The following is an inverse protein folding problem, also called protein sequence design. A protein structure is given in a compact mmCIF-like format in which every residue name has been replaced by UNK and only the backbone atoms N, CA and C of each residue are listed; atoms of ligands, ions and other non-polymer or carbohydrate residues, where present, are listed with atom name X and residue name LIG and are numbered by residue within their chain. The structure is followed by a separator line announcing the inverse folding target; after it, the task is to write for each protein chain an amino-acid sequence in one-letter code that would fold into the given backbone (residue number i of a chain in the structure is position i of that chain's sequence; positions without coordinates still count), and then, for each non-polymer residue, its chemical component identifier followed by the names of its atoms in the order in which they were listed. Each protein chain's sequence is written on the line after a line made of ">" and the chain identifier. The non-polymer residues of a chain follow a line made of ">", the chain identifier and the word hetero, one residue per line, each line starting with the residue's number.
data_IF_744374704579
#
_entry.id   IF_744374704579
#
_cell.length_a   1.000
_cell.length_b   1.000
_cell.length_c   1.000
_cell.angle_alpha   90.00
_cell.angle_beta   90.00
_cell.angle_gamma   90.00
#
_symmetry.space_group_name_H-M   'P 1'
#
loop_
_entity.id
_entity.type
_entity.pdbx_description
1 polymer ?
#
# COMPACT_ATOMS: atom_id res chain seq x y z
N UNK A 1 5.00 25.12 1.89
CA UNK A 1 4.65 23.96 1.56
C UNK A 1 5.84 22.96 0.98
N UNK A 2 6.14 22.26 1.65
CA UNK A 2 7.36 20.98 1.10
C UNK A 2 6.85 20.29 0.65
N UNK A 3 6.80 19.67 -0.82
CA UNK A 3 6.07 18.22 -1.37
C UNK A 3 6.66 17.50 -0.77
N UNK A 4 6.04 16.35 -0.58
CA UNK A 4 6.23 15.04 0.61
C UNK A 4 5.98 13.94 -0.89
N UNK A 5 6.76 13.39 -1.27
CA UNK A 5 6.95 11.89 -2.39
C UNK A 5 6.16 10.65 -1.05
N UNK A 6 6.77 10.74 -0.02
CA UNK A 6 6.11 9.43 1.05
C UNK A 6 4.54 10.01 1.68
N UNK A 7 3.17 9.92 0.94
CA UNK A 7 2.35 10.45 1.14
C UNK A 7 1.80 9.41 2.67
N UNK A 8 1.40 10.03 3.78
CA UNK A 8 0.78 9.23 4.46
C UNK A 8 -0.08 8.45 4.57
N UNK A 9 -0.43 7.24 5.02
CA UNK A 9 -1.89 6.86 4.32
C UNK A 9 -2.96 6.95 5.57
N UNK A 10 -4.08 7.84 5.34
CA UNK A 10 -5.12 7.97 6.02
C UNK A 10 -5.86 7.56 6.81
N UNK A 11 -5.22 6.35 7.32
CA UNK A 11 -6.09 5.36 8.49
C UNK A 11 -5.25 4.80 9.60
N UNK A 12 -6.28 4.55 10.66
CA UNK A 12 -5.77 4.19 12.05
C UNK A 12 -5.85 2.75 12.22
N UNK A 13 -5.91 1.50 11.05
CA UNK A 13 -5.85 0.20 11.34
C UNK A 13 -4.09 -0.17 11.22
N UNK A 14 -4.50 -1.47 12.19
CA UNK A 14 -2.33 -1.70 12.65
C UNK A 14 -1.87 -1.65 11.11
N UNK A 15 -2.32 -2.10 9.42
CA UNK A 15 -1.19 -1.76 8.91
C UNK A 15 -0.75 -0.74 7.83
N UNK A 16 -2.09 -0.09 8.23
CA UNK A 16 -1.53 1.60 7.59
C UNK A 16 -0.36 1.72 8.81
N UNK A 17 -0.35 1.75 10.25
CA UNK A 17 0.18 2.31 11.22
C UNK A 17 1.48 1.41 10.82
N UNK A 18 1.71 0.08 10.45
CA UNK A 18 3.33 -0.44 9.92
C UNK A 18 3.59 0.51 8.79
N UNK A 19 2.75 0.48 7.63
CA UNK A 19 3.41 0.65 6.60
C UNK A 19 3.57 2.41 6.56
N UNK A 20 3.10 3.03 7.10
CA UNK A 20 3.44 4.27 7.37
C UNK A 20 4.87 4.70 8.25
N UNK A 21 4.85 3.64 9.40
CA UNK A 21 6.17 3.70 9.83
C UNK A 21 7.17 3.01 9.36
N UNK A 22 7.17 2.21 8.32
CA UNK A 22 8.14 1.82 7.23
C UNK A 22 8.62 3.42 6.09
N UNK A 23 7.57 3.73 5.74
CA UNK A 23 7.60 5.26 5.15
C UNK A 23 8.38 6.10 5.78
N UNK A 24 7.93 6.23 7.40
CA UNK A 24 8.81 7.42 7.94
C UNK A 24 10.24 6.91 7.93
N UNK A 25 10.93 5.70 7.79
CA UNK A 25 12.18 5.46 8.39
C UNK A 25 13.14 5.81 6.84
N UNK A 26 11.67 5.60 5.99
CA UNK A 26 12.64 6.05 5.15
C UNK A 26 12.95 7.70 4.11
N UNK A 27 12.14 8.78 5.45
CA UNK A 27 12.20 9.71 5.37
C UNK A 27 13.53 10.86 4.90
N UNK A 28 14.46 10.35 5.74
CA UNK A 28 15.95 10.54 5.27
C UNK A 28 16.20 10.70 3.79
N UNK A 29 15.88 9.01 3.32
CA UNK A 29 16.15 9.12 1.61
C UNK A 29 15.31 10.17 0.76
N UNK A 30 14.46 10.67 0.97
CA UNK A 30 13.21 11.34 0.43
C UNK A 30 13.77 12.86 0.55
N UNK A 31 14.40 12.93 1.83
CA UNK A 31 15.25 15.03 2.06
C UNK A 31 15.97 14.42 1.19
N UNK A 32 17.41 13.91 1.10
CA UNK A 32 18.34 14.08 0.35
C UNK A 32 17.81 13.74 -1.40
N UNK A 33 16.45 13.28 -2.00
CA UNK A 33 16.28 13.00 -3.72
C UNK A 33 15.63 14.03 -3.61
N UNK A 34 14.72 14.86 -2.84
CA UNK A 34 13.94 15.97 -3.06
C UNK A 34 14.62 17.28 -3.87
N UNK A 35 14.36 17.44 -5.20
CA UNK A 35 14.97 18.32 -6.00
C UNK A 35 15.34 19.50 -5.09
N UNK A 36 16.14 19.86 -4.41
CA UNK A 36 16.55 21.17 -3.93
C UNK A 36 15.11 22.62 -4.16
N UNK A 37 15.15 23.32 -3.11
CA UNK A 37 14.24 24.50 -2.60
C UNK A 37 13.66 25.52 -3.70
N UNK A 38 14.14 25.13 -4.68
CA UNK A 38 13.78 25.77 -6.47
C UNK A 38 13.20 25.42 -7.60
N UNK A 39 12.51 25.40 -8.29
CA UNK A 39 12.88 25.13 -9.80
C UNK A 39 13.84 25.32 -10.24
N UNK A 40 14.34 26.64 -10.17
CA UNK A 40 15.72 27.61 -10.45
C UNK A 40 16.58 27.10 -10.33
N UNK A 41 16.53 25.84 -9.02
CA UNK A 41 18.50 25.39 -8.70
C UNK A 41 18.44 24.04 -9.70
N UNK A 42 17.23 23.10 -9.98
CA UNK A 42 16.61 22.29 -10.78
C UNK A 42 17.10 22.73 -11.91
N UNK A 43 16.54 23.40 -12.43
CA UNK A 43 16.65 23.87 -14.15
C UNK A 43 17.76 24.15 -14.32
N UNK A 44 18.70 25.02 -13.24
CA UNK A 44 20.22 24.54 -13.13
C UNK A 44 20.88 23.36 -13.56
N UNK A 45 20.66 22.73 -12.78
CA UNK A 45 21.42 21.34 -12.83
C UNK A 45 20.99 20.43 -13.71
N UNK A 46 20.00 20.40 -14.17
CA UNK A 46 19.48 19.81 -15.69
C UNK A 46 20.45 20.66 -16.82
N UNK A 47 19.91 21.88 -16.76
CA UNK A 47 21.50 22.36 -17.78
C UNK A 47 22.46 22.49 -17.74
N UNK A 48 23.20 22.15 -16.22
CA UNK A 48 24.50 21.65 -16.50
C UNK A 48 24.69 19.98 -16.53
N UNK A 49 23.85 19.44 -16.56
CA UNK A 49 23.97 17.98 -16.57
C UNK A 49 23.63 17.75 -18.51
N UNK A 50 22.93 18.45 -19.16
CA UNK A 50 22.97 18.44 -20.32
C UNK A 50 23.29 19.28 -21.09
N UNK A 51 24.36 20.26 -21.31
CA UNK A 51 25.12 21.12 -22.06
C UNK A 51 26.08 20.44 -23.12
N UNK A 52 26.28 21.13 -23.30
CA UNK A 52 27.10 20.94 -24.68
C UNK A 52 29.04 20.07 -24.36
N UNK A 53 28.99 20.60 -23.10
CA UNK A 53 29.93 20.12 -22.28
C UNK A 53 29.36 20.18 -20.77
N UNK A 54 29.00 18.86 -20.46
CA UNK A 54 28.79 18.37 -18.93
C UNK A 54 29.24 18.59 -18.29
N UNK A 55 28.78 18.52 -16.74
CA UNK A 55 30.02 18.91 -15.47
C UNK A 55 29.42 17.02 -15.13
N UNK A 56 30.57 16.79 -14.93
CA UNK A 56 30.43 15.18 -14.18
C UNK A 56 29.78 15.16 -13.21
N UNK A 57 29.93 15.91 -12.26
CA UNK A 57 29.48 16.01 -11.00
C UNK A 57 27.62 16.17 -10.97
N UNK A 58 27.31 17.20 -11.65
CA UNK A 58 25.79 17.14 -12.07
C UNK A 58 25.48 16.53 -12.63
N UNK A 59 25.96 15.49 -13.79
CA UNK A 59 25.22 14.17 -14.69
C UNK A 59 25.73 13.21 -13.51
N UNK A 60 26.17 12.89 -12.36
CA UNK A 60 26.85 11.90 -11.65
C UNK A 60 25.01 11.89 -10.46
N UNK A 61 25.40 13.25 -9.72
CA UNK A 61 24.35 13.57 -9.25
C UNK A 61 22.47 13.55 -9.89
N UNK A 62 22.20 13.86 -11.02
CA UNK A 62 21.19 13.57 -11.49
C UNK A 62 20.66 12.19 -11.98
N UNK A 63 21.54 11.81 -12.10
CA UNK A 63 21.57 10.00 -12.20
C UNK A 63 21.66 8.96 -11.22
N UNK A 64 21.94 9.63 -10.38
CA UNK A 64 21.87 9.35 -8.83
C UNK A 64 20.08 10.02 -8.34
N UNK A 65 19.93 11.35 -8.42
CA UNK A 65 18.37 11.39 -7.76
C UNK A 65 17.41 10.67 -9.00
N UNK A 66 17.48 10.79 -9.65
CA UNK A 66 16.04 10.66 -10.88
C UNK A 66 15.63 9.43 -10.51
N UNK A 67 16.42 8.48 -10.34
CA UNK A 67 15.68 7.07 -10.24
C UNK A 67 15.41 6.65 -9.08
N UNK A 68 16.01 7.06 -7.78
CA UNK A 68 15.25 7.40 -6.75
C UNK A 68 14.57 8.09 -6.10
N UNK A 69 13.75 9.44 -6.80
CA UNK A 69 12.64 10.12 -6.87
C UNK A 69 11.50 9.04 -7.21
N UNK A 70 11.70 8.57 -8.71
CA UNK A 70 10.86 7.46 -9.29
C UNK A 70 10.66 6.24 -8.07
N UNK A 71 11.37 5.59 -7.81
CA UNK A 71 11.63 4.56 -6.70
C UNK A 71 11.02 4.69 -5.57
N UNK A 72 10.96 6.29 -4.86
CA UNK A 72 9.90 6.19 -3.87
C UNK A 72 8.83 6.65 -3.92
N UNK A 73 8.48 7.27 -5.22
CA UNK A 73 7.13 7.59 -5.42
C UNK A 73 6.70 6.22 -5.66
N UNK A 74 7.10 5.08 -6.46
CA UNK A 74 6.40 4.07 -6.68
C UNK A 74 6.07 3.10 -5.30
N UNK A 75 7.20 3.11 -4.80
CA UNK A 75 7.01 2.68 -3.16
C UNK A 75 5.67 3.33 -2.25
N UNK A 76 5.56 4.61 -2.16
CA UNK A 76 4.06 5.22 -1.82
C UNK A 76 2.88 4.90 -2.49
N UNK A 77 3.20 4.42 -3.84
CA UNK A 77 1.79 4.54 -4.54
C UNK A 77 1.27 2.94 -3.78
N UNK A 78 2.73 1.81 -4.62
CA UNK A 78 2.65 0.73 -4.34
C UNK A 78 1.83 0.05 -2.35
N UNK A 79 2.69 0.53 -1.44
CA UNK A 79 1.89 0.87 -0.09
C UNK A 79 0.74 1.23 0.12
N UNK A 80 0.39 2.22 -0.14
CA UNK A 80 -0.81 2.84 -0.13
C UNK A 80 -2.18 1.70 -0.81
N UNK A 81 -1.60 1.48 -2.61
CA UNK A 81 -2.65 0.87 -3.09
C UNK A 81 -2.71 -0.82 -2.17
N UNK A 82 -1.55 -1.44 -1.76
CA UNK A 82 -1.83 -2.27 -1.01
C UNK A 82 -2.76 -2.48 -0.09
N UNK A 83 -1.95 -1.34 0.88
CA UNK A 83 -3.70 -1.14 2.16
C UNK A 83 -4.82 -0.91 1.35
N UNK A 84 -5.20 -0.31 0.44
CA UNK A 84 -6.60 0.16 0.01
C UNK A 84 -7.48 -1.16 -0.67
N UNK A 85 -6.52 -2.07 -1.17
CA UNK A 85 -7.02 -3.25 -2.22
C UNK A 85 -7.66 -4.33 -0.46
N UNK A 86 -6.70 -4.58 0.26
CA UNK A 86 -6.95 -5.45 1.38
C UNK A 86 -8.30 -4.74 2.33
N UNK A 87 -8.27 -3.37 2.29
CA UNK A 87 -8.93 -2.87 2.86
C UNK A 87 -10.68 -3.12 2.02
N UNK A 88 -10.46 -2.85 1.16
CA UNK A 88 -11.84 -3.31 0.13
C UNK A 88 -11.95 -4.67 -0.27
N UNK A 89 -11.06 -5.31 -0.23
CA UNK A 89 -11.57 -6.98 -0.46
C UNK A 89 -12.17 -7.20 0.89
N UNK A 90 -11.90 -6.82 2.20
CA UNK A 90 -12.49 -7.36 3.54
C UNK A 90 -13.74 -7.10 3.21
N UNK A 91 -13.90 -5.59 3.27
CA UNK A 91 -15.54 -4.61 3.26
C UNK A 91 -16.12 -5.51 2.04
N UNK A 92 -15.82 -6.25 1.12
CA UNK A 92 -17.13 -6.90 -0.27
C UNK A 92 -17.12 -8.50 0.30
N UNK A 93 -15.94 -8.95 1.23
CA UNK A 93 -16.33 -10.36 1.70
C UNK A 93 -16.70 -10.08 2.70
N UNK A 94 -16.82 -9.19 3.85
CA UNK A 94 -17.98 -8.39 5.15
C UNK A 94 -19.49 -8.39 4.89
N UNK A 95 -19.57 -7.48 3.57
CA UNK A 95 -20.71 -7.48 2.84
C UNK A 95 -21.72 -9.13 2.30
N UNK A 96 -20.61 -9.35 1.67
CA UNK A 96 -21.07 -10.50 1.24
C UNK A 96 -21.77 -11.68 2.40
N UNK A 97 -20.89 -11.92 3.47
CA UNK A 97 -21.52 -12.72 4.27
C UNK A 97 -22.88 -12.02 4.96
N UNK A 98 -22.66 -10.82 5.54
CA UNK A 98 -23.65 -10.00 5.92
C UNK A 98 -24.82 -9.71 5.05
N UNK A 99 -25.32 -9.78 4.16
CA UNK A 99 -26.12 -9.12 3.69
C UNK A 99 -26.96 -10.68 2.58
N UNK A 100 -25.71 -11.57 2.26
CA UNK A 100 -26.33 -13.02 1.53
C UNK A 100 -26.09 -14.38 2.07
N UNK A 101 -25.31 -13.81 3.65
CA UNK A 101 -25.57 -15.53 4.55
C UNK A 101 -24.56 -16.28 4.07
N UNK A 102 -23.38 -15.68 3.11
CA UNK A 102 -22.64 -16.84 2.32
C UNK A 102 -23.13 -17.62 1.60
N UNK A 103 -24.19 -17.22 0.54
CA UNK A 103 -25.01 -17.73 -0.28
C UNK A 103 -24.61 -17.40 -1.71
N UNK A 104 -23.55 -18.11 -2.34
CA UNK A 104 -22.85 -17.68 -3.74
C UNK A 104 -23.57 -17.58 -4.90
N UNK A 105 -25.06 -18.30 -4.86
CA UNK A 105 -25.85 -18.27 -6.00
C UNK A 105 -26.69 -16.94 -5.67
N UNK A 106 -27.40 -17.06 -4.88
CA UNK A 106 -28.13 -15.67 -4.40
C UNK A 106 -27.29 -14.67 -4.73
N UNK A 107 -26.10 -14.23 -4.63
CA UNK A 107 -24.88 -13.27 -4.44
C UNK A 107 -25.02 -13.15 -6.03
N UNK A 108 -24.82 -14.26 -6.98
CA UNK A 108 -24.74 -14.10 -8.45
C UNK A 108 -25.93 -13.10 -8.72
N UNK A 109 -27.12 -14.13 -8.26
CA UNK A 109 -28.20 -13.51 -9.39
C UNK A 109 -28.82 -12.09 -8.91
N UNK A 110 -28.35 -11.59 -7.92
CA UNK A 110 -28.81 -10.21 -7.20
C UNK A 110 -27.95 -9.47 -7.71
N UNK A 111 -26.43 -9.65 -8.07
CA UNK A 111 -25.72 -8.78 -8.39
C UNK A 111 -25.62 -9.12 -9.96
N UNK A 112 -26.23 -9.84 -11.21
CA UNK A 112 -27.02 -9.52 -12.17
C UNK A 112 -27.58 -8.96 -11.91
N UNK A 113 -28.96 -8.99 -11.48
CA UNK A 113 -29.91 -7.97 -11.68
C UNK A 113 -29.65 -6.54 -11.39
N UNK A 114 -29.11 -6.22 -10.36
CA UNK A 114 -28.12 -5.41 -9.93
C UNK A 114 -27.63 -4.09 -11.07
N UNK A 115 -26.53 -5.26 -11.68
CA UNK A 115 -25.76 -4.88 -12.70
C UNK A 115 -26.53 -4.55 -13.76
N UNK A 116 -27.41 -4.99 -14.50
CA UNK A 116 -28.18 -4.97 -15.92
C UNK A 116 -29.45 -4.21 -15.18
N UNK A 117 -29.44 -4.00 -14.27
CA UNK A 117 -30.60 -2.58 -13.94
C UNK A 117 -29.83 -1.54 -13.75
N UNK A 118 -28.48 -1.46 -13.64
CA UNK A 118 -27.90 -0.17 -13.72
C UNK A 118 -26.95 0.76 -14.71
N UNK A 119 -26.97 -0.55 -15.58
CA UNK A 119 -26.07 -0.66 -16.70
C UNK A 119 -26.52 -1.18 -17.99
N UNK A 120 -27.94 -1.46 -17.98
CA UNK A 120 -28.21 -1.98 -19.11
C UNK A 120 -27.90 -3.25 -19.74
N UNK A 121 -28.64 -4.08 -20.55
CA UNK A 121 -28.10 -5.12 -21.05
C UNK A 121 -29.08 -5.29 -22.71
N UNK A 122 -27.70 -5.69 -23.28
CA UNK A 122 -28.40 -5.89 -25.24
C UNK A 122 -28.85 -7.34 -25.26
N UNK A 123 -29.14 -8.13 -24.36
CA UNK A 123 -29.48 -8.87 -24.77
C UNK A 123 -31.48 -9.03 -24.11
N UNK A 124 -32.25 -9.07 -24.91
CA UNK A 124 -33.92 -9.07 -25.00
C UNK A 124 -34.51 -9.87 -23.65
N UNK A 125 -33.93 -10.55 -23.66
CA UNK A 125 -34.26 -12.15 -22.89
C UNK A 125 -33.80 -12.23 -21.44
N UNK A 126 -33.03 -10.49 -21.11
CA UNK A 126 -32.52 -9.98 -19.55
C UNK A 126 -33.76 -9.51 -19.03
N UNK A 127 -34.93 -8.96 -19.87
CA UNK A 127 -35.89 -8.11 -19.32
C UNK A 127 -37.24 -8.99 -19.63
N UNK A 128 -37.94 -8.52 -18.71
CA UNK A 128 -39.42 -9.47 -18.86
C UNK A 128 -40.37 -8.46 -18.24
N UNK A 129 -41.79 -8.43 -18.56
CA UNK A 129 -42.33 -7.30 -18.32
C UNK A 129 -43.41 -7.15 -16.70
N UNK A 130 -43.21 -6.04 -16.23
CA UNK A 130 -43.17 -5.73 -14.81
C UNK A 130 -44.81 -5.00 -14.46
N UNK A 131 -45.52 -5.51 -15.35
CA UNK A 131 -46.73 -5.00 -15.36
C UNK A 131 -46.80 -3.10 -16.17
N UNK A 132 -47.65 -2.97 -16.13
CA UNK A 132 -47.81 -1.01 -16.68
C UNK A 132 -48.09 -0.26 -15.84
N UNK A 133 -47.12 0.83 -15.87
CA UNK A 133 -47.33 2.68 -15.51
C UNK A 133 -47.90 2.97 -16.37
N UNK A 134 -47.88 4.58 -16.06
CA UNK A 134 -48.87 5.41 -16.42
C UNK A 134 -47.67 5.99 -17.94
N UNK A 135 -46.59 5.83 -18.05
CA UNK A 135 -45.70 5.91 -19.40
C UNK A 135 -46.05 4.69 -20.46
N UNK A 136 -46.51 3.05 -19.63
CA UNK A 136 -46.51 2.08 -20.92
C UNK A 136 -46.36 0.90 -20.09
N UNK A 137 -45.85 -0.52 -20.40
CA UNK A 137 -45.47 -1.24 -20.17
C UNK A 137 -44.06 -1.00 -18.99
N UNK A 138 -43.70 -1.43 -18.20
CA UNK A 138 -42.71 -1.45 -17.26
C UNK A 138 -41.80 -2.65 -17.52
N UNK A 139 -40.53 -2.63 -17.66
CA UNK A 139 -39.83 -3.91 -17.82
C UNK A 139 -39.08 -4.18 -16.29
N UNK A 140 -38.70 -5.37 -16.04
CA UNK A 140 -37.60 -5.76 -14.78
C UNK A 140 -36.99 -6.40 -15.45
N UNK A 141 -35.86 -6.83 -14.62
CA UNK A 141 -34.93 -8.30 -15.05
C UNK A 141 -35.05 -9.59 -14.82
N UNK A 142 -35.26 -10.55 -15.70
CA UNK A 142 -35.64 -11.20 -15.70
C UNK A 142 -34.53 -12.47 -15.02
N UNK A 143 -35.17 -12.89 -13.69
CA UNK A 143 -34.65 -13.52 -12.53
C UNK A 143 -33.72 -14.95 -14.02
N UNK A 144 -32.75 -15.24 -13.78
CA UNK A 144 -31.76 -16.49 -14.26
C UNK A 144 -31.05 -17.07 -12.94
N UNK A 145 -30.94 -18.45 -13.18
CA UNK A 145 -30.12 -19.18 -11.92
C UNK A 145 -29.14 -19.80 -12.73
N UNK A 146 -28.95 -19.66 -14.12
CA UNK A 146 -28.42 -20.57 -15.33
C UNK A 146 -26.98 -20.17 -14.76
N UNK A 147 -26.07 -21.29 -14.58
CA UNK A 147 -24.80 -21.00 -14.26
C UNK A 147 -24.16 -19.91 -15.63
N UNK A 148 -24.34 -20.60 -16.74
CA UNK A 148 -24.11 -19.62 -18.21
C UNK A 148 -24.56 -18.24 -18.01
N UNK A 149 -25.82 -17.80 -17.67
CA UNK A 149 -26.01 -16.35 -17.42
C UNK A 149 -25.54 -15.87 -15.89
N UNK A 150 -25.10 -16.21 -15.23
CA UNK A 150 -24.48 -15.76 -13.95
C UNK A 150 -23.09 -15.63 -14.05
N UNK A 151 -21.73 -16.26 -14.91
CA UNK A 151 -20.44 -16.55 -15.15
C UNK A 151 -19.32 -15.53 -14.57
N UNK A 152 -20.14 -14.65 -14.86
CA UNK A 152 -19.35 -12.80 -15.08
C UNK A 152 -20.13 -11.73 -13.21
N UNK A 153 -20.90 -12.85 -12.85
CA UNK A 153 -21.84 -12.18 -11.80
C UNK A 153 -21.25 -12.36 -10.35
N UNK A 154 -20.07 -13.38 -10.44
CA UNK A 154 -19.76 -14.20 -9.16
C UNK A 154 -19.23 -13.52 -8.12
N UNK A 155 -18.79 -13.82 -6.72
CA UNK A 155 -18.41 -13.29 -6.44
C UNK A 155 -16.85 -12.86 -6.35
N UNK A 156 -16.50 -14.23 -6.97
CA UNK A 156 -15.26 -14.21 -7.83
C UNK A 156 -14.30 -13.46 -8.76
N UNK A 157 -15.37 -13.28 -9.82
CA UNK A 157 -15.10 -12.15 -10.74
C UNK A 157 -14.72 -10.56 -10.10
N UNK A 158 -15.58 -10.10 -9.37
CA UNK A 158 -15.80 -8.72 -8.31
C UNK A 158 -14.46 -8.94 -7.38
N UNK A 159 -13.80 -9.93 -6.57
CA UNK A 159 -13.35 -9.75 -5.83
C UNK A 159 -11.91 -9.51 -6.80
N UNK A 160 -11.56 -10.13 -7.89
CA UNK A 160 -10.75 -10.50 -9.01
C UNK A 160 -9.88 -9.12 -8.99
N UNK A 161 -10.75 -8.24 -9.03
CA UNK A 161 -10.10 -6.59 -8.95
C UNK A 161 -9.08 -6.42 -7.95
N UNK A 162 -8.73 -7.27 -6.63
CA UNK A 162 -7.83 -6.82 -5.63
C UNK A 162 -7.03 -7.83 -5.95
N UNK A 163 -6.71 -8.97 -6.53
CA UNK A 163 -5.70 -10.05 -6.27
C UNK A 163 -5.00 -10.31 -7.91
N UNK A 164 -5.83 -10.04 -8.92
CA UNK A 164 -5.10 -9.84 -10.29
C UNK A 164 -5.79 -8.62 -10.93
N UNK A 165 -4.86 -8.32 -11.91
CA UNK A 165 -4.79 -7.19 -13.05
C UNK A 165 -3.79 -7.71 -13.68
N UNK A 166 -4.23 -7.51 -14.86
CA UNK A 166 -3.48 -7.15 -16.45
C UNK A 166 -3.27 -6.02 -16.65
N UNK A 167 -3.90 -5.07 -15.79
CA UNK A 167 -4.29 -3.25 -16.13
C UNK A 167 -3.47 -2.62 -15.67
N UNK A 168 -2.08 -2.00 -15.77
CA UNK A 168 -1.20 -0.92 -15.53
C UNK A 168 -1.67 0.14 -14.20
N UNK A 169 -2.36 -0.32 -13.25
CA UNK A 169 -2.66 0.48 -12.02
C UNK A 169 -2.40 -0.22 -10.60
N UNK A 170 -0.98 -0.23 -9.99
CA UNK A 170 -1.15 0.08 -8.62
C UNK A 170 -0.88 -1.52 -7.59
N UNK A 171 -0.44 -1.69 -6.95
CA UNK A 171 -0.04 -3.07 -6.29
C UNK A 171 -1.62 -3.29 -6.23
N UNK A 172 -1.25 -5.06 -6.29
CA UNK A 172 -2.58 -5.63 -5.99
C UNK A 172 -1.84 -6.32 -4.60
N UNK A 173 -3.11 -7.66 -4.32
CA UNK A 173 -2.55 -8.54 -3.24
C UNK A 173 -2.03 -9.70 -3.80
N UNK A 174 -0.93 -9.85 -3.14
CA UNK A 174 0.00 -10.86 -3.46
C UNK A 174 0.75 -10.65 -5.22
N UNK A 175 1.05 -9.56 -5.50
CA UNK A 175 1.53 -9.35 -6.31
C UNK A 175 3.11 -8.79 -6.29
N UNK A 176 3.48 -8.62 -5.10
CA UNK A 176 4.64 -8.61 -4.49
C UNK A 176 5.07 -8.84 -3.34
N UNK A 177 6.80 -9.63 -3.39
CA UNK A 177 7.47 -10.29 -2.85
C UNK A 177 8.44 -9.36 -2.11
N UNK A 178 8.94 -9.76 -1.32
CA UNK A 178 10.06 -9.03 -0.14
C UNK A 178 11.67 -8.56 -0.98
N UNK A 179 11.67 -9.41 -2.13
CA UNK A 179 12.78 -8.81 -3.27
C UNK A 179 12.51 -7.73 -3.96
N UNK A 180 10.93 -7.72 -4.09
CA UNK A 180 10.91 -6.03 -4.78
C UNK A 180 11.39 -4.83 -3.73
N UNK A 181 11.22 -5.11 -2.08
CA UNK A 181 11.36 -4.06 -1.83
C UNK A 181 12.68 -3.73 -1.14
N UNK A 182 13.31 -4.97 -1.34
CA UNK A 182 14.63 -5.23 -0.50
C UNK A 182 15.81 -4.30 -0.40
N UNK A 183 15.63 -3.14 -1.46
CA UNK A 183 16.56 -1.51 -1.39
C UNK A 183 16.22 -1.24 0.08
N UNK A 184 14.84 -0.86 -0.04
CA UNK A 184 14.80 0.45 0.95
C UNK A 184 14.14 -0.80 2.07
N UNK A 185 14.04 -2.32 2.29
CA UNK A 185 14.03 -3.09 3.22
C UNK A 185 15.76 -2.81 4.05
N UNK A 186 16.60 -3.00 2.95
CA UNK A 186 18.10 -2.62 3.78
C UNK A 186 18.01 -0.33 4.52
N UNK A 187 17.48 -0.08 3.49
CA UNK A 187 17.54 1.35 4.18
C UNK A 187 16.66 1.72 5.52
N UNK A 188 15.47 1.22 5.77
CA UNK A 188 14.76 1.01 6.75
C UNK A 188 15.84 0.09 7.78
N UNK A 189 16.32 -1.36 7.60
CA UNK A 189 17.23 -1.80 8.71
C UNK A 189 18.33 -0.99 9.38
N UNK A 190 18.87 -0.17 8.33
CA UNK A 190 20.44 1.17 8.71
C UNK A 190 19.73 2.45 8.87
N UNK A 191 18.58 2.51 9.03
CA UNK A 191 17.94 4.24 9.22
C UNK A 191 19.01 4.75 10.68
N UNK A 192 19.10 3.63 11.54
CA UNK A 192 20.18 4.68 12.51
C UNK A 192 21.24 5.08 12.21
N UNK A 193 21.98 4.06 11.28
CA UNK A 193 23.40 4.32 10.59
C UNK A 193 23.40 5.94 10.04
N UNK A 194 22.51 6.27 9.29
CA UNK A 194 22.11 7.66 8.64
C UNK A 194 21.95 8.90 9.56
N UNK A 195 21.42 8.28 10.54
CA UNK A 195 21.28 9.86 11.77
C UNK A 195 21.62 10.75 11.59
N UNK A 196 21.61 12.19 11.08
CA UNK A 196 22.30 13.13 10.93
C UNK A 196 22.85 13.63 12.03
N UNK A 197 22.65 13.72 13.26
CA UNK A 197 24.07 14.01 13.90
C UNK A 197 24.87 12.62 14.27
N UNK A 198 24.98 11.28 14.10
CA UNK A 198 26.41 10.61 14.04
C UNK A 198 26.74 10.73 12.68
N UNK A 199 26.22 11.09 11.58
CA UNK A 199 26.55 11.94 10.30
C UNK A 199 27.52 13.04 10.72
N UNK A 200 26.85 13.92 11.14
CA UNK A 200 27.71 15.30 11.33
C UNK A 200 29.16 14.95 12.70
N UNK A 201 29.04 14.00 13.70
CA UNK A 201 29.75 13.63 14.55
C UNK A 201 31.43 12.89 13.57
N UNK A 202 30.86 12.63 12.67
CA UNK A 202 31.72 11.90 11.83
C UNK A 202 32.75 12.28 10.88
N UNK A 203 31.79 13.89 10.19
CA UNK A 203 32.09 14.30 9.49
C UNK A 203 33.34 15.58 10.19
N UNK A 204 32.35 16.13 11.46
CA UNK A 204 33.01 17.58 12.01
C UNK A 204 33.76 17.03 13.55
N UNK A 205 34.18 15.97 13.64
CA UNK A 205 35.15 15.11 14.77
C UNK A 205 34.48 16.01 15.99
N UNK A 206 33.25 16.42 16.33
CA UNK A 206 32.64 17.09 17.46
C UNK A 206 31.76 16.39 18.09
N UNK A 207 31.79 15.89 19.24
CA UNK A 207 31.02 15.08 20.32
C UNK A 207 29.91 16.14 20.46
N UNK A 208 29.00 16.25 19.81
CA UNK A 208 27.60 17.39 19.88
C UNK A 208 27.09 16.54 20.93
N UNK A 209 26.74 17.02 22.02
CA UNK A 209 26.04 16.16 23.34
C UNK A 209 24.52 16.04 23.16
N UNK A 210 24.07 15.36 22.97
CA UNK A 210 22.55 15.18 23.01
C UNK A 210 22.13 15.41 24.73
N UNK A 211 20.89 16.04 24.36
CA UNK A 211 20.18 16.07 25.91
C UNK A 211 18.89 15.30 26.03
N UNK A 212 18.18 14.88 27.47
CA UNK A 212 17.18 14.56 26.95
C UNK A 212 16.96 14.70 28.70
N UNK A 213 15.05 15.34 28.56
CA UNK A 213 14.57 15.40 29.83
C UNK A 213 14.86 14.17 30.82
N UNK A 214 14.99 14.03 31.85
CA UNK A 214 14.93 13.18 33.42
C UNK A 214 13.56 13.47 33.77
N UNK A 215 13.11 12.22 34.84
CA UNK A 215 12.22 12.45 35.35
C UNK A 215 11.58 13.48 36.21
N UNK A 216 12.57 14.52 36.79
CA UNK A 216 12.60 15.80 36.81
C UNK A 216 12.22 16.86 36.34
N UNK A 217 12.17 16.82 34.74
CA UNK A 217 12.16 18.28 33.33
C UNK A 217 13.34 18.72 33.48
N UNK A 218 14.19 17.87 34.02
CA UNK A 218 15.66 18.45 33.86
C UNK A 218 16.46 17.96 32.51
N UNK A 219 17.14 18.55 31.72
CA UNK A 219 17.83 18.45 30.42
C UNK A 219 19.06 18.15 30.74
N UNK A 220 19.56 16.59 30.44
CA UNK A 220 20.57 16.14 31.14
C UNK A 220 21.27 15.60 29.66
N UNK A 221 22.46 15.91 29.95
CA UNK A 221 23.47 15.23 28.95
C UNK A 221 23.38 13.45 28.45
N UNK A 222 23.24 13.13 27.28
CA UNK A 222 22.77 11.88 26.98
C UNK A 222 24.78 11.33 27.51
N UNK A 223 24.24 10.22 28.20
CA UNK A 223 26.08 9.54 28.17
C UNK A 223 26.19 8.15 26.93
N UNK A 224 27.11 7.93 26.80
CA UNK A 224 27.60 7.37 25.41
C UNK A 224 26.87 6.16 26.03
N UNK A 225 26.27 5.32 26.99
CA UNK A 225 25.64 4.06 27.73
C UNK A 225 24.72 4.31 26.56
N UNK A 226 23.65 5.71 26.83
CA UNK A 226 22.29 5.59 26.73
C UNK A 226 22.14 6.18 25.31
N UNK A 227 23.12 6.50 24.88
CA UNK A 227 23.44 6.55 23.17
C UNK A 227 23.19 4.80 22.43
N UNK A 228 23.80 4.31 22.98
CA UNK A 228 24.27 2.74 22.62
C UNK A 228 23.09 2.00 22.90
N UNK A 229 22.11 2.29 23.80
CA UNK A 229 21.31 1.10 24.16
C UNK A 229 20.24 2.09 23.49
N UNK A 230 19.92 3.15 23.40
CA UNK A 230 18.80 3.59 22.38
C UNK A 230 19.02 3.68 20.92
N UNK A 231 20.53 3.71 20.20
CA UNK A 231 20.53 2.99 19.42
C UNK A 231 20.55 1.10 18.72
N UNK A 232 20.79 0.52 19.69
CA UNK A 232 20.53 -0.98 19.56
C UNK A 232 18.99 -1.10 19.64
N UNK A 233 18.57 -0.21 20.41
CA UNK A 233 16.34 -0.26 20.84
C UNK A 233 16.42 0.09 19.42
N UNK A 234 16.74 1.24 18.56
CA UNK A 234 16.39 1.71 16.91
C UNK A 234 16.31 0.56 16.26
N UNK A 235 17.91 0.01 15.98
CA UNK A 235 17.98 -1.28 15.19
C UNK A 235 17.14 -2.48 15.77
N UNK A 236 17.46 -3.17 16.84
CA UNK A 236 15.96 -3.77 16.70
C UNK A 236 14.32 -3.63 16.59
N UNK A 237 14.11 -2.03 16.66
CA UNK A 237 12.49 -1.19 16.43
C UNK A 237 12.60 -1.86 14.81
N UNK A 238 13.81 -1.29 13.89
CA UNK A 238 13.84 -1.04 12.49
C UNK A 238 13.79 -2.41 11.81
N UNK A 239 14.73 -3.65 12.41
CA UNK A 239 14.42 -5.32 12.34
C UNK A 239 13.20 -5.69 12.25
N UNK A 240 12.77 -5.34 13.63
CA UNK A 240 11.03 -5.80 13.89
C UNK A 240 10.54 -5.34 12.88
N UNK A 241 10.05 -4.16 12.02
CA UNK A 241 9.58 -3.13 10.94
C UNK A 241 9.63 -4.23 9.89
N UNK A 242 10.83 -4.18 9.65
CA UNK A 242 11.03 -4.74 8.20
C UNK A 242 10.75 -6.40 8.44
N UNK A 243 11.05 -7.09 9.46
CA UNK A 243 10.21 -8.49 9.71
C UNK A 243 8.70 -8.45 9.37
N UNK A 244 7.64 -7.50 10.39
CA UNK A 244 6.23 -7.80 10.06
C UNK A 244 6.26 -7.15 8.38
N UNK A 245 6.38 -6.00 7.83
CA UNK A 245 6.42 -5.38 6.64
C UNK A 245 6.49 -6.87 5.25
N UNK A 246 7.57 -7.53 5.75
CA UNK A 246 7.90 -9.03 4.99
C UNK A 246 7.30 -10.10 5.15
N UNK A 247 6.56 -10.39 6.55
CA UNK A 247 5.42 -11.00 6.91
C UNK A 247 4.05 -10.66 6.26
N UNK A 248 3.77 -9.57 5.97
CA UNK A 248 2.60 -8.77 5.42
C UNK A 248 2.43 -9.35 4.16
N UNK A 249 3.92 -8.86 3.37
CA UNK A 249 3.96 -9.46 1.74
C UNK A 249 3.82 -11.02 1.70
N UNK A 250 4.07 -11.74 2.74
CA UNK A 250 4.12 -13.17 2.38
C UNK A 250 2.84 -13.69 3.06
N UNK A 251 1.84 -13.02 3.75
CA UNK A 251 0.51 -13.39 4.00
C UNK A 251 -0.56 -12.83 2.50
N UNK A 252 0.20 -11.82 2.05
CA UNK A 252 -0.92 -11.09 1.03
C UNK A 252 -0.51 -12.07 -0.41
N UNK A 253 0.53 -12.66 -0.16
CA UNK A 253 0.88 -13.72 -1.34
C UNK A 253 0.15 -15.41 -1.14
N UNK A 254 -0.03 -15.05 0.14
CA UNK A 254 -1.06 -16.26 0.39
C UNK A 254 -2.24 -16.43 0.22
N UNK A 255 -2.78 -15.03 0.65
CA UNK A 255 -4.08 -14.96 0.55
C UNK A 255 -4.50 -14.97 -0.83
N UNK A 256 -3.78 -14.69 -2.05
CA UNK A 256 -3.74 -14.35 -3.43
C UNK A 256 -3.78 -15.76 -4.24
N UNK A 257 -2.98 -17.03 -3.56
CA UNK A 257 -3.04 -18.02 -3.84
C UNK A 257 -4.37 -18.89 -3.17
N UNK A 258 -4.83 -18.66 -2.05
CA UNK A 258 -6.17 -18.98 -1.82
C UNK A 258 -7.13 -18.55 -2.49
N UNK A 259 -7.39 -17.44 -2.63
CA UNK A 259 -8.23 -17.22 -3.20
C UNK A 259 -8.39 -17.22 -4.75
N UNK A 260 -7.23 -17.98 -5.87
CA UNK A 260 -7.28 -18.55 -7.06
C UNK A 260 -8.22 -19.75 -6.91
N UNK A 261 -8.03 -20.53 -5.64
CA UNK A 261 -8.30 -21.87 -5.62
C UNK A 261 -10.14 -21.49 -4.83
N UNK A 262 -10.73 -20.07 -4.60
CA UNK A 262 -11.80 -19.95 -3.57
C UNK A 262 -13.18 -20.41 -4.51
N UNK A 263 -14.03 -21.33 -4.38
CA UNK A 263 -14.67 -21.78 -5.20
C UNK A 263 -16.26 -22.07 -4.00
N UNK A 264 -15.90 -21.97 -2.67
CA UNK A 264 -16.97 -21.97 -1.54
C UNK A 264 -17.20 -20.54 -0.73
N UNK A 265 -17.72 -20.77 -0.05
CA UNK A 265 -18.19 -20.25 1.06
C UNK A 265 -17.29 -20.16 2.14
N UNK A 266 -16.96 -21.26 2.41
CA UNK A 266 -15.96 -21.56 3.13
C UNK A 266 -14.55 -21.11 3.22
N UNK A 267 -13.99 -21.50 1.90
CA UNK A 267 -12.87 -20.50 1.19
C UNK A 267 -12.95 -18.89 1.40
N UNK A 268 -14.10 -18.39 1.08
CA UNK A 268 -14.05 -16.98 1.06
C UNK A 268 -13.83 -16.50 2.25
N UNK A 269 -14.69 -17.25 3.34
CA UNK A 269 -14.63 -16.95 4.87
C UNK A 269 -13.47 -17.13 5.53
N UNK A 270 -12.45 -18.08 4.58
CA UNK A 270 -10.93 -18.34 5.38
C UNK A 270 -10.04 -17.23 5.04
N UNK A 271 -10.59 -17.27 3.60
CA UNK A 271 -10.05 -15.21 2.62
C UNK A 271 -9.98 -14.05 3.70
N UNK A 272 -11.22 -14.21 3.76
CA UNK A 272 -11.68 -12.85 4.69
C UNK A 272 -10.66 -12.94 6.15
N UNK A 273 -10.60 -14.18 6.85
CA UNK A 273 -9.78 -13.86 7.91
C UNK A 273 -8.33 -13.65 7.95
N UNK A 274 -7.83 -14.49 6.34
CA UNK A 274 -6.79 -14.58 6.49
C UNK A 274 -6.49 -12.86 6.08
N UNK A 275 -7.27 -12.22 5.62
CA UNK A 275 -6.92 -10.46 4.59
C UNK A 275 -6.74 -9.69 5.98
N UNK A 276 -8.02 -9.97 7.13
CA UNK A 276 -8.23 -9.49 8.11
C UNK A 276 -7.03 -9.67 9.15
N UNK A 277 -6.38 -10.75 9.64
CA UNK A 277 -5.09 -10.94 9.98
C UNK A 277 -3.88 -9.95 9.53
N UNK A 278 -4.00 -9.96 8.30
CA UNK A 278 -3.22 -8.94 7.56
C UNK A 278 -3.14 -7.27 7.88
N UNK A 279 -4.39 -7.20 7.80
CA UNK A 279 -5.08 -6.02 8.41
C UNK A 279 -4.40 -5.58 9.82
N UNK A 280 -4.85 -6.55 10.73
CA UNK A 280 -4.45 -6.38 12.48
C UNK A 280 -3.45 -7.21 12.96
N UNK A 281 -2.19 -7.16 11.80
CA UNK A 281 -1.02 -7.13 11.89
C UNK A 281 -0.63 -6.74 13.52
N UNK A 282 -0.32 -6.78 14.70
CA UNK A 282 0.28 -6.62 15.86
C UNK A 282 2.07 -6.25 15.40
N UNK A 283 1.63 -5.16 15.38
CA UNK A 283 3.21 -4.14 15.38
C UNK A 283 3.71 -3.52 16.43
N UNK A 284 4.42 -3.93 17.25
CA UNK A 284 4.59 -2.87 18.26
C UNK A 284 3.35 -2.92 19.29
#
# INVERSE_FOLDING_TARGET
>A
MRYQILTKIESDDNLATLLNAFQRELGLLEQVVLPRDSMGEFNRLLASATSAQPSQDAQQLLSYLQPRFYQLQVLSNSLTDLHKNINWAIKDLTNFFVEYEGNLLRYAIENRMKVIDEFGSEDETDWEEDGFDDEGPKWKVAYKDAEESLRHYTLHNDLQQYFAGSDSRGEKIGTSHAEDFRSFSEHVRRATEFNPFKLLRKFTGAELPVYHENETGEMVAQTLGDEVEDELNEDLKNQSLVHFFEQVLVRANQAAASFTFATTAEDYRQLLTQLETIRDVRFL
#
